data_IF_041356154042
#
_entry.id   IF_041356154042
#
_cell.length_a   1.000
_cell.length_b   1.000
_cell.length_c   1.000
_cell.angle_alpha   90.00
_cell.angle_beta   90.00
_cell.angle_gamma   90.00
#
_symmetry.space_group_name_H-M   'P 1'
#
loop_
_entity.id
_entity.type
_entity.pdbx_description
1 polymer ?
#
# COMPACT_ATOMS: atom_id res chain seq x y z
N UNK A 1 37.89 24.72 -3.74
CA UNK A 1 37.06 24.38 -2.75
C UNK A 1 35.20 24.86 -2.34
N UNK A 2 35.04 25.94 -3.06
CA UNK A 2 33.91 27.00 -2.68
C UNK A 2 32.85 26.33 -3.38
N UNK A 3 32.91 25.59 -4.40
CA UNK A 3 31.94 24.71 -5.11
C UNK A 3 31.52 23.38 -4.66
N UNK A 4 32.76 22.50 -4.59
CA UNK A 4 32.59 21.44 -3.96
C UNK A 4 31.67 21.48 -2.65
N UNK A 5 32.19 22.47 -1.80
CA UNK A 5 31.12 23.09 -0.68
C UNK A 5 29.68 23.24 -0.79
N UNK A 6 29.19 24.21 -1.34
CA UNK A 6 28.01 24.02 -2.56
C UNK A 6 27.35 22.87 -2.98
N UNK A 7 27.93 21.68 -3.91
CA UNK A 7 27.36 20.53 -4.24
C UNK A 7 27.39 19.75 -2.62
N UNK A 8 27.92 19.59 -1.70
CA UNK A 8 27.76 18.91 -0.72
C UNK A 8 26.90 19.15 0.15
N UNK A 9 26.45 20.85 0.65
CA UNK A 9 25.26 21.54 0.95
C UNK A 9 23.70 20.84 0.12
N UNK A 10 24.26 21.34 -1.42
CA UNK A 10 23.05 20.32 -2.29
C UNK A 10 22.59 19.50 -1.97
N UNK A 11 23.47 18.45 -2.09
CA UNK A 11 23.08 17.19 -1.93
C UNK A 11 22.40 16.81 -0.61
N UNK A 12 23.09 17.52 0.34
CA UNK A 12 22.16 17.48 2.25
C UNK A 12 20.77 17.81 1.93
N UNK A 13 20.73 18.92 1.28
CA UNK A 13 19.48 19.46 0.99
C UNK A 13 18.64 18.38 0.36
N UNK A 14 18.74 17.62 -0.61
CA UNK A 14 18.07 16.71 -1.29
C UNK A 14 17.78 15.31 -0.50
N UNK A 15 19.03 15.24 0.46
CA UNK A 15 18.24 13.85 1.29
C UNK A 15 17.20 14.31 2.29
N UNK A 16 17.72 15.65 2.75
CA UNK A 16 16.56 15.84 3.69
C UNK A 16 15.33 16.20 3.12
N UNK A 17 15.29 16.53 2.14
CA UNK A 17 13.47 16.89 1.11
C UNK A 17 13.00 15.74 0.97
N UNK A 18 13.74 14.30 1.00
CA UNK A 18 13.63 12.93 0.80
C UNK A 18 12.93 11.98 1.90
N UNK A 19 14.17 12.74 3.11
CA UNK A 19 13.80 12.11 4.11
C UNK A 19 12.04 12.60 4.65
N UNK A 20 12.29 13.80 4.71
CA UNK A 20 10.62 14.29 5.20
C UNK A 20 9.44 14.17 4.13
N UNK A 21 9.64 13.80 3.27
CA UNK A 21 8.41 13.09 2.44
C UNK A 21 8.51 11.70 2.83
N UNK A 22 9.16 11.22 3.29
CA UNK A 22 8.98 9.93 3.88
C UNK A 22 8.24 9.82 5.20
N UNK A 23 8.28 10.89 5.97
CA UNK A 23 8.13 11.29 7.49
C UNK A 23 6.21 11.61 7.13
N UNK A 24 5.88 11.67 5.63
CA UNK A 24 4.64 12.29 5.93
C UNK A 24 3.48 11.37 6.64
N UNK A 25 2.51 11.49 7.44
CA UNK A 25 1.52 10.47 7.77
C UNK A 25 0.93 10.35 6.55
N UNK A 26 0.71 9.00 6.22
CA UNK A 26 -0.31 8.07 5.57
C UNK A 26 -1.72 8.79 5.80
N UNK A 27 -2.63 8.88 5.22
CA UNK A 27 -4.10 8.71 5.71
C UNK A 27 -5.10 7.71 4.80
N UNK A 28 -5.61 6.96 5.76
CA UNK A 28 -6.78 6.26 5.19
C UNK A 28 -8.00 6.86 4.33
N UNK A 29 -8.58 7.14 3.03
CA UNK A 29 -9.26 7.53 2.73
C UNK A 29 -10.64 7.12 2.41
N UNK A 30 -10.29 5.88 2.48
CA UNK A 30 -11.58 4.79 2.35
C UNK A 30 -11.10 3.42 2.39
N UNK A 31 -11.75 2.65 3.12
CA UNK A 31 -12.17 0.99 2.94
C UNK A 31 -13.20 0.43 2.47
N UNK A 32 -12.83 -0.62 1.80
CA UNK A 32 -14.40 -2.04 1.66
C UNK A 32 -13.36 -2.74 1.96
N UNK A 33 -14.61 -3.69 2.50
CA UNK A 33 -13.96 -5.07 2.61
C UNK A 33 -15.88 -5.67 1.79
N UNK A 34 -15.42 -7.21 1.50
CA UNK A 34 -16.28 -7.61 1.19
C UNK A 34 -16.87 -8.85 2.50
N UNK A 35 -15.99 -8.28 3.46
CA UNK A 35 -16.57 -9.19 4.91
C UNK A 35 -16.41 -10.75 4.80
N UNK A 36 -15.60 -10.97 3.48
CA UNK A 36 -15.69 -12.44 3.09
C UNK A 36 -14.10 -12.92 3.30
N UNK A 37 -13.14 -12.48 2.51
CA UNK A 37 -11.71 -12.87 1.83
C UNK A 37 -10.74 -11.19 1.82
N UNK A 38 -11.40 -10.63 1.26
CA UNK A 38 -10.97 -9.39 0.71
C UNK A 38 -11.38 -7.45 1.55
N UNK A 39 -10.11 -6.95 1.46
CA UNK A 39 -10.04 -5.75 2.42
C UNK A 39 -9.45 -4.87 1.42
N UNK A 40 -10.09 -3.92 0.78
CA UNK A 40 -8.90 -2.88 0.22
C UNK A 40 -9.35 -1.37 0.98
N UNK A 41 -8.09 -1.22 0.94
CA UNK A 41 -7.60 0.00 1.89
C UNK A 41 -7.15 1.25 0.84
N UNK A 42 -7.91 2.26 0.13
CA UNK A 42 -7.47 3.70 -0.29
C UNK A 42 -6.64 4.30 0.51
N UNK A 43 -5.66 4.95 0.03
CA UNK A 43 -4.55 5.60 0.83
C UNK A 43 -4.29 6.99 0.17
N UNK A 44 -4.14 8.26 0.65
CA UNK A 44 -3.58 9.38 -0.40
C UNK A 44 -1.82 9.18 -0.84
N UNK A 45 -1.09 8.10 -0.05
CA UNK A 45 0.33 7.81 -0.56
C UNK A 45 0.96 6.69 -0.28
N UNK A 46 1.67 6.56 -0.35
CA UNK A 46 2.44 5.28 0.03
C UNK A 46 3.65 5.67 0.41
N UNK A 47 4.62 4.99 1.62
CA UNK A 47 5.93 5.18 1.95
C UNK A 47 6.39 4.87 0.89
N UNK A 48 7.89 5.43 0.19
CA UNK A 48 8.86 4.73 -0.90
C UNK A 48 9.34 3.82 -0.92
N UNK A 49 10.08 3.27 0.55
CA UNK A 49 10.91 2.17 1.02
C UNK A 49 9.88 0.73 1.37
N UNK A 50 9.76 -0.13 0.61
CA UNK A 50 9.12 -1.33 0.82
C UNK A 50 8.88 -1.59 2.39
N UNK A 51 10.35 -1.59 3.16
CA UNK A 51 9.99 -1.75 4.60
C UNK A 51 9.03 -1.16 5.39
N UNK A 52 8.96 0.31 4.85
CA UNK A 52 8.21 1.31 5.23
C UNK A 52 6.95 1.25 4.70
N UNK A 53 6.42 0.76 3.54
CA UNK A 53 4.88 0.52 3.57
C UNK A 53 4.39 -1.19 3.93
N UNK A 54 5.40 -1.92 4.65
CA UNK A 54 5.14 -2.89 5.22
C UNK A 54 4.83 -2.36 7.10
N UNK A 55 5.50 -2.06 7.31
CA UNK A 55 5.76 -1.11 8.69
C UNK A 55 4.40 -0.16 8.88
N UNK A 56 4.05 0.36 8.13
CA UNK A 56 3.07 1.31 7.77
C UNK A 56 1.64 0.18 8.31
N UNK A 57 1.49 -0.70 7.40
CA UNK A 57 0.62 -1.71 7.25
C UNK A 57 0.15 -2.52 8.65
N UNK A 58 1.63 -2.92 9.20
CA UNK A 58 1.60 -3.88 10.61
C UNK A 58 1.22 -2.82 11.83
N UNK A 59 1.61 -1.68 12.10
CA UNK A 59 1.00 -0.89 13.07
C UNK A 59 -0.37 -0.41 12.70
N UNK A 60 -0.82 -0.56 11.60
CA UNK A 60 -3.01 -0.30 11.56
C UNK A 60 -3.43 -1.64 12.19
N UNK A 61 -2.96 -3.16 11.43
CA UNK A 61 -3.32 -4.05 10.83
C UNK A 61 -4.28 -4.59 12.13
N UNK A 62 -3.90 -4.75 13.53
CA UNK A 62 -4.98 -4.76 14.64
C UNK A 62 -6.17 -4.29 14.41
N UNK A 63 -6.37 -2.92 14.07
CA UNK A 63 -7.54 -1.93 13.83
C UNK A 63 -8.02 -2.16 12.67
N UNK A 64 -7.63 -2.62 11.61
CA UNK A 64 -8.37 -3.08 10.27
C UNK A 64 -9.20 -4.09 10.61
N UNK A 65 -8.37 -5.43 11.54
CA UNK A 65 -8.97 -6.55 11.27
C UNK A 65 -10.44 -6.28 11.84
N UNK A 66 -9.96 -5.84 13.53
CA UNK A 66 -11.45 -5.59 14.30
C UNK A 66 -12.28 -4.60 13.35
N UNK A 67 -11.94 -3.28 13.20
CA UNK A 67 -13.16 -2.81 12.32
C UNK A 67 -13.70 -3.85 10.44
N UNK A 68 -13.08 -4.44 9.94
CA UNK A 68 -13.79 -5.35 9.22
C UNK A 68 -13.19 -7.03 9.10
N UNK A 69 -13.83 -7.49 9.96
CA UNK A 69 -13.84 -8.93 10.13
C UNK A 69 -14.19 -9.44 9.01
N UNK A 70 -13.17 -10.47 8.58
CA UNK A 70 -13.13 -11.82 7.33
C UNK A 70 -13.33 -12.91 8.26
N UNK A 71 -13.87 -13.88 7.57
CA UNK A 71 -14.25 -15.14 8.03
C UNK A 71 -12.82 -15.95 8.31
N UNK A 72 -12.96 -16.51 9.41
CA UNK A 72 -11.87 -17.53 9.89
C UNK A 72 -11.70 -18.80 9.34
N UNK A 73 -10.12 -18.87 9.39
CA UNK A 73 -10.10 -20.59 8.59
C UNK A 73 -9.67 -20.45 6.95
N UNK A 74 -10.15 -19.30 6.59
CA UNK A 74 -9.77 -19.47 4.68
C UNK A 74 -8.67 -18.02 4.76
N UNK A 75 -8.01 -18.47 3.52
CA UNK A 75 -7.07 -17.00 3.25
C UNK A 75 -7.42 -15.60 2.84
N UNK A 76 -7.08 -14.78 3.69
CA UNK A 76 -7.16 -13.70 3.60
C UNK A 76 -6.15 -12.46 2.75
N UNK A 77 -6.78 -11.59 2.23
CA UNK A 77 -6.01 -10.38 1.21
C UNK A 77 -6.60 -9.15 1.56
N UNK A 78 -5.27 -8.16 2.27
CA UNK A 78 -5.63 -6.51 2.18
C UNK A 78 -5.13 -5.90 0.79
N UNK A 79 -5.67 -5.55 0.06
CA UNK A 79 -5.36 -4.87 -0.87
C UNK A 79 -5.26 -3.16 -0.73
N UNK A 80 -3.68 -2.97 -0.69
CA UNK A 80 -3.48 -1.19 -0.30
C UNK A 80 -3.21 -0.82 -1.45
N UNK A 81 -3.91 0.94 -1.55
CA UNK A 81 -4.38 1.29 -2.86
C UNK A 81 -3.67 3.03 -2.61
N UNK A 82 -2.61 3.01 -3.43
CA UNK A 82 -2.52 4.63 -4.18
C UNK A 82 -3.76 4.94 -4.38
N UNK A 83 -4.51 6.08 -4.10
CA UNK A 83 -5.63 7.48 -4.89
C UNK A 83 -5.17 7.92 -6.27
N UNK A 84 -4.06 8.09 -6.29
CA UNK A 84 -3.29 8.74 -7.00
C UNK A 84 -3.82 10.11 -7.67
N UNK A 85 -4.34 10.26 -8.52
CA UNK A 85 -4.63 11.59 -9.38
C UNK A 85 -6.50 12.02 -8.24
N UNK A 86 -6.53 10.85 -7.81
CA UNK A 86 -8.17 11.59 -6.67
C UNK A 86 -9.16 9.70 -7.55
N UNK A 87 -10.57 10.38 -6.63
CA UNK A 87 -11.26 9.39 -7.26
C UNK A 87 -12.07 9.88 -8.20
N UNK A 88 -11.91 8.91 -9.16
CA UNK A 88 -12.82 9.29 -10.80
C UNK A 88 -14.42 8.46 -10.87
N UNK A 89 -14.71 8.43 -12.20
CA UNK A 89 -16.10 7.90 -12.66
C UNK A 89 -15.56 7.09 -13.93
N UNK A 90 -16.51 6.08 -14.60
CA UNK A 90 -16.44 5.72 -15.82
C UNK A 90 -16.76 6.84 -16.90
N UNK A 91 -17.08 8.02 -16.15
CA UNK A 91 -17.22 8.94 -17.29
C UNK A 91 -16.23 9.85 -17.60
N UNK A 92 -15.14 9.83 -16.98
CA UNK A 92 -14.06 10.70 -17.15
C UNK A 92 -13.01 9.50 -17.57
N UNK A 93 -12.94 8.28 -16.77
CA UNK A 93 -11.99 7.61 -17.15
C UNK A 93 -12.17 6.29 -18.10
N UNK A 94 -13.45 5.77 -18.85
CA UNK A 94 -13.88 4.84 -20.03
C UNK A 94 -12.89 3.74 -20.25
N UNK A 95 -11.76 3.91 -20.45
CA UNK A 95 -11.24 2.78 -20.86
C UNK A 95 -9.29 1.97 -19.39
N UNK A 96 -9.80 2.53 -17.96
CA UNK A 96 -9.25 2.15 -17.68
C UNK A 96 -9.88 1.14 -16.45
N UNK A 97 -9.47 0.03 -16.24
CA UNK A 97 -9.61 -0.59 -15.06
C UNK A 97 -9.95 0.08 -13.83
N UNK A 98 -10.66 -0.13 -13.23
CA UNK A 98 -11.57 0.91 -12.12
C UNK A 98 -11.69 -0.27 -11.76
N UNK A 99 -11.59 -0.08 -10.13
CA UNK A 99 -12.51 -0.12 -8.85
C UNK A 99 -13.58 1.14 -7.85
N UNK A 100 -14.60 0.70 -8.08
CA UNK A 100 -15.88 1.38 -7.75
C UNK A 100 -16.50 0.73 -6.23
N UNK A 101 -16.65 2.15 -5.56
CA UNK A 101 -17.02 1.90 -4.31
C UNK A 101 -18.33 2.54 -3.96
N UNK A 102 -19.18 1.89 -3.16
CA UNK A 102 -20.75 2.68 -2.76
C UNK A 102 -20.47 3.80 -1.98
N UNK A 103 -19.89 4.82 -2.77
CA UNK A 103 -19.82 6.27 -2.12
C UNK A 103 -21.26 7.05 -2.16
N UNK A 104 -22.05 6.17 -1.93
CA UNK A 104 -23.60 6.78 -1.91
C UNK A 104 -23.73 7.74 -3.21
N UNK A 105 -24.23 8.77 -3.11
CA UNK A 105 -24.76 10.16 -4.17
C UNK A 105 -23.52 10.62 -5.07
N UNK A 106 -22.23 10.21 -4.59
CA UNK A 106 -20.57 10.96 -5.50
C UNK A 106 -20.85 9.84 -6.50
N UNK A 107 -21.06 10.66 -7.64
CA UNK A 107 -20.51 10.05 -8.96
C UNK A 107 -18.85 9.65 -8.87
N UNK A 108 -18.15 10.39 -8.14
CA UNK A 108 -16.71 10.05 -8.18
C UNK A 108 -16.28 9.25 -7.41
N UNK A 109 -16.90 7.74 -7.33
CA UNK A 109 -16.68 6.75 -6.37
C UNK A 109 -15.55 5.42 -7.04
N UNK A 110 -15.38 5.67 -7.78
CA UNK A 110 -13.78 4.88 -8.78
C UNK A 110 -12.99 5.06 -7.98
N UNK A 111 -11.58 4.56 -8.19
CA UNK A 111 -10.01 4.52 -8.35
C UNK A 111 -9.60 3.95 -9.59
N UNK A 112 -8.41 4.05 -9.88
CA UNK A 112 -8.13 3.17 -10.87
C UNK A 112 -6.85 2.15 -10.09
N UNK A 113 -7.54 0.72 -10.82
CA UNK A 113 -6.90 -0.46 -10.42
C UNK A 113 -5.83 -0.72 -10.15
N UNK A 114 -4.91 -0.57 -8.95
CA UNK A 114 -3.74 -0.22 -8.96
C UNK A 114 -3.19 -0.94 -7.54
N UNK A 115 -2.45 -2.10 -7.39
CA UNK A 115 -2.15 -2.78 -5.76
C UNK A 115 -0.70 -2.31 -5.99
N UNK A 116 -0.28 -1.56 -5.60
CA UNK A 116 0.86 -1.50 -4.94
C UNK A 116 1.70 -1.82 -4.09
N UNK A 117 1.12 -2.88 -3.18
CA UNK A 117 1.09 -3.58 -1.61
C UNK A 117 -0.28 -4.04 -1.99
N UNK A 118 0.16 -5.74 -1.81
CA UNK A 118 -0.76 -6.50 -1.09
C UNK A 118 -0.41 -7.98 0.05
N UNK A 119 -1.14 -7.73 1.22
CA UNK A 119 -0.48 -8.76 2.49
C UNK A 119 -2.07 -9.99 1.99
N UNK A 120 -1.19 -10.70 1.89
CA UNK A 120 -1.96 -12.12 1.96
C UNK A 120 -1.39 -13.26 3.20
N UNK A 121 -2.59 -13.35 4.10
CA UNK A 121 -2.65 -14.48 4.96
C UNK A 121 -3.36 -15.60 4.65
N UNK A 122 -3.19 -17.05 4.79
CA UNK A 122 -3.33 -18.43 5.11
C UNK A 122 -3.46 -19.00 5.92
N UNK A 123 -4.08 -20.07 6.27
CA UNK A 123 -4.19 -20.91 7.29
C UNK A 123 -2.73 -21.86 7.52
N UNK A 124 -2.00 -21.57 8.56
CA UNK A 124 -0.51 -22.37 8.65
C UNK A 124 0.21 -21.18 8.09
N UNK A 125 0.00 -20.89 6.90
CA UNK A 125 1.47 -19.87 6.09
C UNK A 125 1.70 -18.53 7.21
N UNK A 126 2.87 -18.68 7.10
CA UNK A 126 3.24 -17.05 7.21
C UNK A 126 2.70 -15.71 6.51
N UNK A 127 2.57 -14.44 6.95
CA UNK A 127 2.18 -13.35 6.55
C UNK A 127 3.15 -12.99 5.41
N UNK A 128 2.45 -12.74 3.83
CA UNK A 128 3.37 -12.61 2.81
C UNK A 128 3.06 -11.39 1.92
N UNK A 129 3.74 -10.80 1.86
CA UNK A 129 3.85 -8.94 1.34
C UNK A 129 3.98 -9.12 0.04
N UNK A 130 3.23 -8.80 -0.53
CA UNK A 130 3.88 -8.74 -2.35
C UNK A 130 3.64 -6.98 -2.77
N UNK A 131 5.06 -6.76 -3.28
CA UNK A 131 4.72 -4.91 -3.27
C UNK A 131 5.18 -4.97 -5.06
N UNK A 132 4.00 -4.30 -5.68
CA UNK A 132 4.54 -4.05 -6.69
C UNK A 132 5.01 -2.42 -7.71
N UNK A 133 5.72 -2.63 -7.80
CA UNK A 133 6.30 -1.21 -8.98
C UNK A 133 5.83 -1.36 -10.22
N UNK A 134 6.05 -0.28 -11.02
CA UNK A 134 5.86 -0.37 -12.66
C UNK A 134 6.83 -1.59 -13.20
N UNK A 135 7.85 -1.90 -12.67
CA UNK A 135 8.84 -2.91 -13.45
C UNK A 135 8.97 -4.18 -12.79
N UNK A 136 8.86 -4.49 -11.74
CA UNK A 136 9.20 -5.46 -10.38
C UNK A 136 7.99 -5.87 -9.79
N UNK A 137 8.03 -7.39 -9.25
CA UNK A 137 7.15 -7.58 -8.15
C UNK A 137 8.47 -8.29 -6.91
N UNK A 138 7.98 -7.49 -5.81
CA UNK A 138 8.63 -8.56 -5.04
C UNK A 138 8.22 -9.06 -3.91
N UNK A 139 8.78 -10.33 -3.78
CA UNK A 139 7.55 -10.64 -2.17
C UNK A 139 8.74 -11.19 -1.04
N UNK A 140 7.93 -11.00 0.30
CA UNK A 140 8.52 -10.95 1.54
C UNK A 140 7.62 -11.39 2.30
N UNK A 141 8.04 -11.98 3.30
CA UNK A 141 7.45 -13.05 4.50
C UNK A 141 7.26 -12.08 5.60
N UNK A 142 6.77 -12.32 6.58
CA UNK A 142 6.82 -11.81 7.72
C UNK A 142 6.86 -13.25 8.85
N UNK A 143 8.60 -13.44 9.00
CA UNK A 143 8.64 -14.57 10.21
C UNK A 143 7.54 -14.67 11.39
N UNK A 144 7.45 -15.91 11.87
CA UNK A 144 7.44 -15.73 13.42
C UNK A 144 7.78 -15.13 14.95
N UNK A 145 9.61 -14.92 14.37
CA UNK A 145 10.09 -13.96 14.89
C UNK A 145 10.11 -12.62 14.80
N UNK A 146 8.73 -12.27 14.03
CA UNK A 146 8.38 -11.05 13.89
C UNK A 146 10.02 -9.96 12.96
N UNK A 147 10.51 -11.13 11.95
CA UNK A 147 11.16 -10.53 10.89
C UNK A 147 10.94 -10.65 9.49
N UNK A 148 11.06 -9.27 8.84
CA UNK A 148 10.55 -9.10 7.62
C UNK A 148 11.93 -10.00 6.40
N UNK A 149 11.50 -10.89 5.86
CA UNK A 149 12.23 -11.77 5.06
C UNK A 149 12.57 -11.51 3.44
N UNK A 150 13.20 -11.19 2.41
CA UNK A 150 12.57 -11.27 1.14
C UNK A 150 12.19 -12.61 0.30
N UNK A 151 11.75 -12.91 -0.23
CA UNK A 151 11.90 -13.73 -0.93
C UNK A 151 11.88 -14.13 -2.22
N UNK A 152 12.78 -14.84 -3.03
CA UNK A 152 12.70 -14.52 -4.66
C UNK A 152 11.65 -15.52 -4.78
N UNK A 153 10.82 -15.11 -5.99
CA UNK A 153 9.75 -16.12 -6.46
C UNK A 153 11.02 -17.04 -7.36
N UNK A 154 10.50 -18.25 -7.43
CA UNK A 154 10.40 -19.38 -8.26
C UNK A 154 9.84 -18.70 -9.61
N UNK A 155 10.16 -18.28 -10.82
CA UNK A 155 9.39 -18.16 -12.13
C UNK A 155 9.06 -19.79 -12.49
#
# INVERSE_FOLDING_TARGET
MKNKKKRFIGIFIIIAMCNLWSLRPVKILHVYSDFNSSVFVVVDHLPWADSDKIGWFLSRREKLINDYPLIDGIPHSYYIMDVGEGFTNYKENPKEDMLCFSMGKNEHNCIIKNYPMVMSERPYENIHFQISSEWTVYNYELTPEGKIEYIHGER
#
